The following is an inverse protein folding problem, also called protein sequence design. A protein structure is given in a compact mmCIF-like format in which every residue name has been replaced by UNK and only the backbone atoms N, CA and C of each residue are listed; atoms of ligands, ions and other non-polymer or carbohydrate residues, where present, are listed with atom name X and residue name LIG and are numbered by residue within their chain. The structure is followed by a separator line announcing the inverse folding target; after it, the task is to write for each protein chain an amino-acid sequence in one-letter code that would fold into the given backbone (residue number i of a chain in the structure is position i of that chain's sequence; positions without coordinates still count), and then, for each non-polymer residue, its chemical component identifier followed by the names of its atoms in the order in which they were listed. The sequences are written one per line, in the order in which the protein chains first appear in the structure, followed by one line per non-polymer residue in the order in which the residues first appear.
data_IF_816957135442
#
_entry.id   IF_816957135442
#
_cell.length_a   1.000
_cell.length_b   1.000
_cell.length_c   1.000
_cell.angle_alpha   90.00
_cell.angle_beta   90.00
_cell.angle_gamma   90.00
#
_symmetry.space_group_name_H-M   'P 1'
#
loop_
_entity.id
_entity.type
_entity.pdbx_description
1 polymer ?
#
# COMPACT_ATOMS: atom_id res chain seq x y z
N UNK A 1 -20.21 14.80 -17.65
CA UNK A 1 -21.37 15.86 -17.39
C UNK A 1 -20.61 16.81 -17.11
N UNK A 2 -20.13 17.01 -16.26
CA UNK A 2 -18.76 17.94 -15.26
C UNK A 2 -17.76 18.55 -16.43
N UNK A 3 -16.73 17.85 -16.73
CA UNK A 3 -15.63 18.22 -17.92
C UNK A 3 -16.61 18.71 -19.51
N UNK A 4 -17.52 18.30 -19.97
CA UNK A 4 -18.33 18.85 -21.17
C UNK A 4 -18.72 19.79 -21.01
N UNK A 5 -19.81 20.91 -19.07
CA UNK A 5 -19.54 21.76 -19.09
C UNK A 5 -18.42 22.51 -18.99
N UNK A 6 -17.29 22.49 -19.07
CA UNK A 6 -16.35 23.10 -18.72
C UNK A 6 -15.59 22.80 -20.45
N UNK A 7 -16.30 22.99 -21.68
CA UNK A 7 -15.95 22.14 -22.69
C UNK A 7 -14.72 21.53 -22.72
N UNK A 8 -14.52 20.20 -21.59
CA UNK A 8 -13.33 19.79 -21.63
C UNK A 8 -13.42 18.04 -21.95
N UNK A 9 -12.76 17.11 -22.24
CA UNK A 9 -12.62 15.88 -22.03
C UNK A 9 -12.42 15.39 -21.06
N UNK A 10 -12.43 14.67 -20.07
CA UNK A 10 -12.26 14.03 -18.66
C UNK A 10 -11.19 12.82 -18.91
N UNK A 11 -9.70 12.86 -18.75
CA UNK A 11 -8.86 11.86 -19.00
C UNK A 11 -9.73 11.01 -18.16
N UNK A 12 -9.23 9.65 -18.68
CA UNK A 12 -9.56 8.54 -17.56
C UNK A 12 -8.95 7.18 -17.96
N UNK A 13 -8.53 6.17 -16.80
CA UNK A 13 -7.93 4.84 -17.40
C UNK A 13 -9.29 3.89 -17.04
N UNK A 14 -9.46 2.69 -17.22
CA UNK A 14 -10.59 2.05 -16.87
C UNK A 14 -9.81 0.96 -16.09
N UNK A 15 -10.97 0.43 -15.45
CA UNK A 15 -10.38 -0.44 -13.88
C UNK A 15 -11.45 -1.92 -14.45
N UNK A 16 -10.65 -2.52 -15.12
CA UNK A 16 -11.36 -4.15 -14.85
C UNK A 16 -10.88 -4.96 -14.05
N UNK A 17 -11.93 -5.35 -13.71
CA UNK A 17 -12.27 -6.31 -12.69
C UNK A 17 -11.99 -7.56 -13.10
N UNK A 18 -10.32 -8.37 -12.70
CA UNK A 18 -10.33 -9.66 -13.55
C UNK A 18 -9.76 -10.52 -12.14
N UNK A 19 -10.60 -10.24 -11.30
CA UNK A 19 -10.55 -11.38 -9.90
C UNK A 19 -10.43 -10.54 -8.43
N UNK A 20 -9.93 -9.41 -8.24
CA UNK A 20 -9.66 -8.84 -7.13
C UNK A 20 -10.93 -8.42 -6.42
N UNK A 21 -12.28 -8.18 -7.05
CA UNK A 21 -13.69 -8.28 -6.81
C UNK A 21 -13.43 -7.09 -5.76
N UNK A 22 -12.85 -5.75 -5.45
CA UNK A 22 -13.08 -4.61 -5.32
C UNK A 22 -14.00 -3.59 -6.02
N UNK A 23 -12.89 -3.17 -7.02
CA UNK A 23 -13.84 -2.26 -7.97
C UNK A 23 -13.84 -2.65 -9.58
N UNK A 24 -14.19 -2.38 -10.19
CA UNK A 24 -14.09 -2.48 -11.54
C UNK A 24 -15.02 -3.29 -12.58
N UNK A 25 -14.83 -3.21 -13.79
CA UNK A 25 -16.16 -3.54 -14.86
C UNK A 25 -15.10 -5.08 -15.64
N UNK A 26 -16.02 -6.42 -15.65
CA UNK A 26 -15.36 -6.82 -16.31
C UNK A 26 -16.17 -7.53 -18.04
N UNK A 27 -17.19 -6.81 -17.74
CA UNK A 27 -17.95 -7.07 -19.43
C UNK A 27 -17.71 -6.11 -20.59
N UNK A 28 -17.08 -6.57 -21.36
CA UNK A 28 -16.45 -6.13 -22.49
C UNK A 28 -17.43 -4.82 -23.09
N UNK A 29 -18.80 -5.29 -23.72
CA UNK A 29 -19.76 -4.46 -24.01
C UNK A 29 -19.77 -3.12 -23.21
N UNK A 30 -19.93 -3.48 -22.03
CA UNK A 30 -19.94 -2.12 -21.12
C UNK A 30 -18.61 -1.14 -21.17
N UNK A 31 -17.48 -1.95 -21.17
CA UNK A 31 -16.64 -0.80 -21.09
C UNK A 31 -16.45 -0.29 -22.47
N UNK A 32 -16.94 -1.05 -23.75
CA UNK A 32 -16.80 -0.33 -24.73
C UNK A 32 -16.98 0.96 -25.16
N UNK A 33 -18.99 0.64 -24.43
CA UNK A 33 -19.57 1.86 -24.56
C UNK A 33 -18.89 2.78 -23.44
N UNK A 34 -18.34 2.51 -22.36
CA UNK A 34 -17.58 3.93 -21.62
C UNK A 34 -16.80 4.71 -22.64
N UNK A 35 -16.04 3.46 -23.59
CA UNK A 35 -14.97 4.25 -24.44
C UNK A 35 -15.36 5.12 -25.23
N UNK A 36 -16.86 5.17 -25.64
CA UNK A 36 -17.38 5.74 -26.91
C UNK A 36 -18.45 6.75 -25.77
N UNK A 37 -18.20 6.93 -24.88
CA UNK A 37 -19.35 8.15 -24.27
C UNK A 37 -18.55 9.42 -24.40
N UNK A 38 -19.56 10.63 -25.14
CA UNK A 38 -19.16 11.68 -25.03
C UNK A 38 -18.46 12.45 -23.74
N UNK A 39 -17.48 13.24 -23.78
CA UNK A 39 -17.03 13.76 -22.48
C UNK A 39 -15.40 12.83 -21.85
N UNK A 40 -15.98 11.91 -22.61
CA UNK A 40 -14.40 10.89 -22.28
C UNK A 40 -13.05 10.76 -22.75
N UNK A 41 -11.96 10.99 -22.24
CA UNK A 41 -11.17 10.57 -23.56
C UNK A 41 -9.79 9.11 -22.87
N UNK A 42 -10.37 7.98 -23.09
CA UNK A 42 -9.58 6.67 -22.13
C UNK A 42 -8.66 6.78 -22.43
N UNK A 43 -7.46 7.33 -21.64
CA UNK A 43 -6.19 7.17 -21.83
C UNK A 43 -5.12 5.63 -21.25
N UNK A 44 -6.19 5.00 -20.69
CA UNK A 44 -5.32 3.51 -19.82
C UNK A 44 -6.47 2.56 -19.93
N UNK A 45 -5.55 1.66 -19.79
CA UNK A 45 -6.80 0.20 -18.96
C UNK A 45 -5.58 -0.51 -17.81
N UNK A 46 -6.47 -1.32 -16.44
CA UNK A 46 -5.65 -1.25 -15.25
C UNK A 46 -6.56 -2.39 -14.94
N UNK A 47 -5.87 -3.07 -14.01
CA UNK A 47 -6.25 -4.24 -13.34
C UNK A 47 -5.66 -3.82 -12.12
N UNK A 48 -5.64 -5.04 -11.00
CA UNK A 48 -4.69 -5.15 -9.74
C UNK A 48 -4.78 -6.98 -9.29
N UNK A 49 -3.68 -7.37 -9.13
CA UNK A 49 -3.70 -8.57 -8.64
C UNK A 49 -4.06 -8.76 -7.16
N UNK A 50 -4.37 -9.75 -7.53
CA UNK A 50 -5.07 -10.39 -5.61
C UNK A 50 -3.54 -10.71 -4.66
N UNK A 51 -2.60 -11.32 -5.67
CA UNK A 51 -1.42 -11.90 -4.67
C UNK A 51 -1.90 -13.19 -4.23
N UNK A 52 -2.74 -13.87 -4.28
CA UNK A 52 -2.79 -15.08 -4.04
C UNK A 52 -1.63 -16.33 -3.83
N UNK A 53 -1.93 -17.01 -5.42
CA UNK A 53 -0.26 -17.16 -5.76
C UNK A 53 -0.28 -17.19 -7.35
N UNK A 54 1.15 -17.78 -8.18
CA UNK A 54 1.70 -17.79 -9.30
C UNK A 54 0.40 -17.91 -10.49
N UNK A 55 -0.35 -18.95 -10.18
CA UNK A 55 -1.51 -20.07 -10.98
C UNK A 55 -3.03 -19.03 -10.81
N UNK A 56 -3.24 -18.02 -9.96
CA UNK A 56 -4.51 -16.95 -10.00
C UNK A 56 -3.97 -15.80 -10.61
N UNK A 57 -2.89 -15.76 -9.93
CA UNK A 57 -2.18 -14.20 -10.49
C UNK A 57 -2.26 -14.32 -12.35
N UNK A 58 -1.69 -15.10 -12.54
CA UNK A 58 -1.70 -15.66 -14.01
C UNK A 58 -3.19 -15.39 -14.97
N UNK A 59 -3.89 -16.11 -14.04
CA UNK A 59 -5.37 -15.89 -14.60
C UNK A 59 -6.18 -14.81 -14.88
N UNK A 60 -5.66 -13.87 -13.77
CA UNK A 60 -5.73 -12.79 -13.72
C UNK A 60 -5.38 -11.25 -14.45
N UNK A 61 -4.16 -12.14 -14.41
CA UNK A 61 -2.95 -11.24 -15.99
C UNK A 61 -3.99 -11.64 -17.30
N UNK A 62 -3.96 -12.76 -17.42
CA UNK A 62 -4.62 -13.72 -18.77
C UNK A 62 -5.78 -13.12 -19.28
N UNK A 63 -6.90 -12.43 -17.80
CA UNK A 63 -8.50 -12.25 -18.98
C UNK A 63 -8.28 -10.84 -18.59
N UNK A 64 -7.20 -9.92 -18.25
CA UNK A 64 -6.60 -8.98 -18.34
C UNK A 64 -6.13 -8.43 -20.30
N UNK A 65 -5.71 -9.44 -20.40
CA UNK A 65 -5.05 -8.92 -21.57
C UNK A 65 -5.81 -9.76 -22.83
N UNK A 66 -6.92 -10.71 -22.51
CA UNK A 66 -8.34 -10.92 -23.17
C UNK A 66 -9.13 -10.04 -23.49
N UNK A 67 -9.69 -9.26 -22.40
CA UNK A 67 -10.31 -7.68 -22.23
C UNK A 67 -9.75 -6.42 -23.04
N UNK A 68 -8.20 -6.67 -23.07
CA UNK A 68 -7.78 -5.74 -24.05
C UNK A 68 -7.69 -5.64 -25.46
N UNK A 69 -7.45 -6.87 -25.92
CA UNK A 69 -7.27 -7.72 -27.28
C UNK A 69 -9.29 -7.28 -27.60
N UNK A 70 -9.86 -7.86 -27.37
CA UNK A 70 -11.13 -7.70 -27.37
C UNK A 70 -11.78 -5.93 -27.66
N UNK A 71 -11.26 -4.98 -26.88
CA UNK A 71 -11.56 -3.52 -26.96
C UNK A 71 -10.42 -3.35 -28.21
N UNK A 72 -9.40 -3.88 -28.65
CA UNK A 72 -8.45 -3.34 -29.38
C UNK A 72 -9.31 -3.94 -30.90
N UNK A 73 -9.60 -4.97 -31.35
CA UNK A 73 -10.34 -5.38 -32.04
C UNK A 73 -11.42 -4.70 -32.36
N UNK A 74 -11.87 -3.73 -31.69
CA UNK A 74 -12.83 -2.93 -31.78
C UNK A 74 -12.90 -1.62 -32.04
N UNK A 75 -11.18 -1.63 -32.72
CA UNK A 75 -10.68 0.41 -32.94
C UNK A 75 -10.55 1.11 -31.54
N UNK A 76 -10.84 0.32 -30.38
CA UNK A 76 -9.94 0.85 -29.38
C UNK A 76 -8.27 1.09 -28.99
N UNK A 77 -7.90 2.10 -28.42
CA UNK A 77 -6.49 1.85 -28.33
C UNK A 77 -6.18 2.65 -26.54
N UNK A 78 -4.98 1.93 -26.05
CA UNK A 78 -4.72 2.60 -24.81
C UNK A 78 -3.31 2.57 -24.68
N UNK A 79 -2.71 4.15 -24.34
CA UNK A 79 -2.01 4.36 -24.02
C UNK A 79 -1.43 3.97 -23.14
N UNK A 80 -1.73 3.61 -22.01
CA UNK A 80 -1.23 2.98 -20.83
C UNK A 80 -1.96 2.01 -20.75
N UNK A 81 -1.25 0.54 -20.08
CA UNK A 81 -1.87 -0.60 -19.86
C UNK A 81 -1.00 -0.72 -18.60
N UNK A 82 -1.94 -1.26 -16.80
CA UNK A 82 -1.18 -1.67 -16.47
C UNK A 82 -1.69 -2.63 -14.93
N UNK A 83 -1.31 -3.59 -14.39
CA UNK A 83 -1.64 -4.31 -13.44
C UNK A 83 -1.01 -4.32 -12.26
N UNK A 84 0.08 -3.80 -12.09
CA UNK A 84 1.00 -4.29 -11.18
C UNK A 84 1.11 -3.14 -10.35
N UNK A 85 1.37 -3.46 -9.04
CA UNK A 85 1.67 -2.77 -7.65
C UNK A 85 2.95 -2.79 -7.19
N UNK A 86 3.34 -2.54 -6.15
CA UNK A 86 4.49 -2.46 -5.37
C UNK A 86 5.13 -4.18 -5.58
N UNK A 87 4.49 -5.11 -5.08
CA UNK A 87 4.83 -6.34 -4.66
C UNK A 87 4.97 -7.23 -5.79
N UNK A 88 3.98 -7.21 -6.94
CA UNK A 88 3.88 -7.89 -8.52
C UNK A 88 5.15 -6.91 -9.48
N UNK A 89 5.00 -5.56 -9.60
CA UNK A 89 6.23 -5.07 -10.14
C UNK A 89 7.95 -5.68 -9.78
N UNK A 90 7.59 -6.40 -8.62
CA UNK A 90 9.30 -6.58 -8.53
C UNK A 90 9.34 -8.33 -8.89
N UNK A 91 7.97 -8.91 -8.21
CA UNK A 91 7.95 -10.35 -8.48
C UNK A 91 7.43 -10.98 -9.75
N UNK A 92 6.64 -9.94 -10.44
CA UNK A 92 6.14 -11.07 -11.85
C UNK A 92 6.91 -9.18 -13.21
N UNK A 93 7.88 -9.14 -13.22
CA UNK A 93 8.66 -8.35 -14.05
C UNK A 93 7.91 -8.29 -15.58
N UNK A 94 7.14 -9.69 -16.17
CA UNK A 94 6.60 -9.66 -17.27
C UNK A 94 5.48 -8.76 -17.30
N UNK A 95 4.61 -9.04 -16.20
CA UNK A 95 3.20 -8.08 -16.32
C UNK A 95 3.45 -6.88 -16.11
N UNK A 96 4.83 -6.29 -15.93
CA UNK A 96 4.69 -4.98 -16.20
C UNK A 96 3.61 -4.22 -17.32
N UNK A 97 3.77 -4.46 -18.31
CA UNK A 97 3.63 -3.64 -19.70
C UNK A 97 4.19 -2.90 -19.87
N UNK A 98 3.24 -1.50 -19.81
CA UNK A 98 4.02 -0.32 -19.94
C UNK A 98 3.95 1.12 -18.96
N UNK A 99 3.75 0.70 -17.68
CA UNK A 99 3.33 1.46 -16.74
C UNK A 99 3.34 0.43 -15.50
N UNK A 100 3.61 0.90 -14.32
CA UNK A 100 3.58 0.17 -13.10
C UNK A 100 3.33 1.53 -12.12
N UNK A 101 2.31 0.77 -10.73
CA UNK A 101 2.12 1.83 -9.91
C UNK A 101 2.44 1.66 -8.14
N UNK A 102 3.90 1.53 -8.38
CA UNK A 102 4.70 1.73 -7.21
C UNK A 102 4.11 2.55 -6.01
N UNK A 103 3.80 1.96 -4.85
CA UNK A 103 3.24 2.69 -3.76
C UNK A 103 4.05 2.39 -2.57
N UNK A 104 4.17 1.18 -2.03
CA UNK A 104 5.20 0.85 -0.30
C UNK A 104 6.31 1.11 -0.69
N UNK A 105 6.83 1.19 -2.31
CA UNK A 105 8.35 0.73 -2.44
C UNK A 105 8.87 2.45 -2.86
N UNK A 106 8.24 3.44 -2.68
CA UNK A 106 8.52 4.90 -3.02
C UNK A 106 8.59 5.05 -1.76
N UNK A 107 8.38 5.08 -0.76
CA UNK A 107 8.26 4.89 0.58
C UNK A 107 9.24 4.32 1.64
N UNK A 108 10.16 3.62 0.83
CA UNK A 108 11.20 2.67 1.53
C UNK A 108 10.77 1.27 2.13
N UNK A 109 9.28 0.94 1.66
CA UNK A 109 8.87 -0.30 2.21
C UNK A 109 9.24 -1.54 1.55
N UNK A 110 9.38 -2.61 2.13
CA UNK A 110 10.09 -3.07 0.84
C UNK A 110 8.66 -4.20 0.56
N UNK A 111 7.81 -4.65 2.06
CA UNK A 111 6.57 -5.68 1.29
C UNK A 111 7.08 -6.84 1.57
N UNK A 112 5.97 -7.79 1.19
CA UNK A 112 6.42 -9.39 1.17
C UNK A 112 6.56 -9.28 -0.04
N UNK A 113 7.19 -8.83 -1.14
CA UNK A 113 8.14 -9.19 -2.28
C UNK A 113 9.07 -10.36 -2.20
N UNK A 114 8.62 -11.39 -3.51
CA UNK A 114 9.85 -12.67 -3.16
C UNK A 114 11.17 -12.11 -3.75
N UNK A 115 11.11 -11.04 -4.75
CA UNK A 115 12.36 -10.70 -5.10
C UNK A 115 12.93 -9.63 -4.32
N UNK A 116 14.34 -9.50 -4.66
CA UNK A 116 15.29 -8.56 -3.56
C UNK A 116 15.14 -6.99 -4.81
N UNK A 117 14.70 -5.95 -3.50
CA UNK A 117 14.97 -4.69 -4.17
C UNK A 117 15.53 -3.85 -2.80
N UNK A 118 16.83 -2.71 -3.02
CA UNK A 118 17.22 -1.79 -2.09
C UNK A 118 16.08 -1.03 -2.55
N UNK A 119 15.95 -0.63 -1.24
CA UNK A 119 14.82 0.51 -1.37
C UNK A 119 15.74 1.54 0.32
N UNK A 120 15.68 2.77 -0.16
CA UNK A 120 16.00 3.30 1.04
C UNK A 120 14.70 4.16 1.54
N UNK A 121 14.76 3.82 3.14
CA UNK A 121 13.59 4.22 3.76
C UNK A 121 13.49 5.86 3.83
N UNK A 122 12.49 6.06 3.24
CA UNK A 122 12.04 7.56 2.94
C UNK A 122 11.21 8.08 4.04
N UNK A 123 10.31 7.35 5.04
CA UNK A 123 9.94 7.74 6.38
C UNK A 123 10.39 7.75 7.70
N UNK A 124 10.66 8.84 8.29
CA UNK A 124 10.65 8.47 9.99
C UNK A 124 9.62 8.72 10.21
N UNK A 125 9.32 8.39 11.61
CA UNK A 125 8.26 8.44 12.96
C UNK A 125 9.08 9.23 13.91
N UNK A 126 9.13 10.53 14.31
CA UNK A 126 9.62 11.18 15.23
C UNK A 126 8.89 11.41 16.57
N UNK A 127 9.27 11.73 17.74
CA UNK A 127 8.75 12.13 18.69
C UNK A 127 9.77 12.88 19.71
N UNK A 128 9.63 13.24 20.42
CA UNK A 128 10.56 14.12 21.67
C UNK A 128 9.93 13.33 22.85
N UNK A 129 10.80 12.80 23.89
CA UNK A 129 10.58 12.66 25.26
C UNK A 129 10.40 13.84 25.94
N UNK A 130 9.05 13.44 26.57
CA UNK A 130 7.89 14.34 27.54
C UNK A 130 8.52 14.06 28.89
N UNK A 131 8.54 13.51 29.71
CA UNK A 131 8.81 12.76 30.84
C UNK A 131 9.86 11.78 30.80
N UNK A 132 10.75 11.47 31.67
CA UNK A 132 11.61 10.89 32.82
C UNK A 132 10.92 10.10 33.68
N UNK A 133 10.87 8.78 34.49
CA UNK A 133 10.34 8.71 35.64
C UNK A 133 11.26 7.38 35.64
N UNK A 134 12.12 7.64 37.33
CA UNK A 134 12.69 6.15 38.15
C UNK A 134 12.12 5.45 38.80
N UNK A 135 11.97 4.45 38.18
CA UNK A 135 10.81 3.60 39.10
C UNK A 135 12.42 2.48 39.69
N UNK A 136 11.79 1.86 40.79
CA UNK A 136 12.45 0.64 41.32
C UNK A 136 12.57 -0.54 40.74
N UNK A 137 13.15 -1.82 40.75
CA UNK A 137 13.09 -3.31 40.80
C UNK A 137 11.86 -3.66 41.39
N UNK A 138 11.04 -4.34 40.65
CA UNK A 138 9.51 -4.81 41.40
C UNK A 138 8.35 -3.71 41.38
N UNK A 139 8.56 -2.60 40.75
CA UNK A 139 7.39 -1.49 40.80
C UNK A 139 6.77 -1.80 39.46
N UNK A 140 5.61 -1.71 39.08
CA UNK A 140 4.80 -1.94 38.12
C UNK A 140 4.94 -0.41 37.09
N UNK A 141 4.65 -0.20 36.28
CA UNK A 141 4.23 0.73 35.37
C UNK A 141 2.65 0.74 34.36
N UNK A 142 1.54 1.76 34.13
CA UNK A 142 0.72 1.73 33.05
C UNK A 142 -0.50 1.06 33.78
N UNK A 143 -1.30 0.47 33.40
CA UNK A 143 -2.39 0.09 33.67
C UNK A 143 -2.24 -1.50 34.04
N UNK A 144 -2.98 -1.66 35.35
CA UNK A 144 -2.78 -2.88 36.06
C UNK A 144 -1.99 -3.67 36.16
N UNK A 145 -0.71 -2.83 36.12
CA UNK A 145 0.69 -3.41 36.29
C UNK A 145 1.16 -4.27 35.30
N UNK A 146 1.33 -4.76 34.41
CA UNK A 146 1.34 -5.72 33.12
C UNK A 146 2.38 -5.93 32.73
N UNK A 147 3.54 -4.73 33.01
CA UNK A 147 4.92 -4.65 33.26
C UNK A 147 5.50 -4.06 34.56
N UNK A 148 6.60 -5.10 35.18
CA UNK A 148 7.15 -4.56 36.15
C UNK A 148 8.59 -4.35 35.96
N UNK A 149 9.03 -3.33 36.53
CA UNK A 149 10.99 -3.41 36.32
C UNK A 149 11.61 -4.52 36.90
N UNK A 150 12.31 -4.96 36.22
CA UNK A 150 13.21 -6.69 36.44
C UNK A 150 14.22 -5.82 37.45
N UNK A 151 15.31 -4.68 36.82
CA UNK A 151 15.99 -4.18 37.23
C UNK A 151 15.31 -2.72 37.39
N UNK A 152 15.91 -1.82 38.20
CA UNK A 152 15.94 -0.41 38.67
C UNK A 152 15.61 -0.14 36.69
N UNK A 153 15.03 0.88 36.74
CA UNK A 153 14.20 1.43 35.23
C UNK A 153 14.23 3.03 35.24
N UNK A 154 14.51 3.27 33.84
CA UNK A 154 13.63 4.38 33.72
C UNK A 154 12.38 4.51 32.88
N UNK A 155 11.19 5.16 33.39
CA UNK A 155 10.33 5.22 32.04
C UNK A 155 10.10 6.16 31.32
N UNK A 156 10.22 6.11 30.21
CA UNK A 156 10.47 7.25 29.24
C UNK A 156 9.11 7.51 28.56
N UNK A 157 8.12 8.95 29.09
CA UNK A 157 7.28 9.14 27.93
C UNK A 157 7.23 9.90 26.71
N UNK A 158 6.60 9.75 26.01
CA UNK A 158 6.08 10.06 24.84
C UNK A 158 5.17 10.57 24.59
N UNK A 159 4.74 11.85 23.62
CA UNK A 159 3.90 12.56 23.51
C UNK A 159 3.29 12.11 22.16
N UNK A 160 2.67 10.73 22.34
CA UNK A 160 1.80 10.33 21.11
C UNK A 160 1.45 9.51 21.57
N UNK A 161 0.18 8.76 21.20
CA UNK A 161 -0.82 7.93 21.30
C UNK A 161 -1.62 7.29 19.98
N UNK A 162 -2.84 6.32 20.48
CA UNK A 162 -3.68 6.00 19.14
C UNK A 162 -4.27 6.91 17.94
N UNK A 163 -4.29 8.45 18.81
CA UNK A 163 -4.95 9.36 17.82
C UNK A 163 -3.74 9.98 17.02
N UNK A 164 -2.60 9.49 17.07
CA UNK A 164 -1.68 9.77 15.91
C UNK A 164 -1.53 8.58 15.10
N UNK A 165 -2.32 7.62 14.94
CA UNK A 165 -2.62 6.00 13.78
C UNK A 165 -1.60 5.40 14.41
N UNK A 166 -0.99 5.20 15.89
CA UNK A 166 -0.13 4.25 16.33
C UNK A 166 -0.69 3.07 17.00
N UNK A 167 -0.55 1.89 16.59
CA UNK A 167 -1.33 0.52 16.72
C UNK A 167 -1.19 0.40 18.17
N UNK A 168 -2.32 0.36 19.06
CA UNK A 168 -2.06 -0.21 20.32
C UNK A 168 -1.17 -1.69 20.34
N UNK A 169 -1.70 -2.58 19.27
CA UNK A 169 -0.89 -3.85 19.18
C UNK A 169 -0.15 -3.74 18.92
N UNK A 170 1.18 -3.08 19.52
CA UNK A 170 2.60 -3.17 19.08
C UNK A 170 3.36 -4.42 19.16
N UNK A 171 3.63 -5.67 18.99
CA UNK A 171 4.64 -6.65 18.94
C UNK A 171 5.90 -5.73 20.44
N UNK A 172 6.02 -6.76 21.34
CA UNK A 172 6.70 -6.66 22.11
C UNK A 172 8.39 -6.29 22.01
N UNK A 173 8.29 -6.69 20.53
CA UNK A 173 9.62 -6.33 19.71
C UNK A 173 10.08 -4.94 19.10
N UNK A 174 8.83 -4.33 19.06
CA UNK A 174 8.78 -2.66 18.72
C UNK A 174 10.36 -2.02 19.56
N UNK A 175 11.02 -1.25 18.66
CA UNK A 175 11.88 -0.39 19.32
C UNK A 175 11.91 1.18 19.05
N UNK A 176 12.19 1.89 19.84
CA UNK A 176 12.32 3.50 20.03
C UNK A 176 14.11 3.69 19.77
N UNK A 177 14.41 4.43 18.85
CA UNK A 177 15.52 4.53 18.65
C UNK A 177 15.94 5.70 19.16
N UNK A 178 17.16 5.97 19.70
CA UNK A 178 17.37 7.51 20.93
C UNK A 178 19.15 7.41 20.38
N UNK A 179 19.11 8.48 19.09
CA UNK A 179 20.06 8.58 19.08
C UNK A 179 21.74 8.87 19.18
N UNK A 180 21.89 8.50 20.53
CA UNK A 180 22.83 8.94 21.59
C UNK A 180 23.02 7.27 22.73
N UNK A 181 21.75 6.67 22.43
CA UNK A 181 21.77 5.42 23.14
C UNK A 181 20.87 4.46 22.75
N UNK A 182 21.47 3.13 22.20
CA UNK A 182 20.51 2.03 21.82
C UNK A 182 19.78 1.38 23.04
N UNK A 183 18.14 1.96 22.48
CA UNK A 183 17.82 1.20 24.39
C UNK A 183 16.75 0.11 23.75
N UNK A 184 16.57 -1.34 24.07
CA UNK A 184 15.03 -2.03 23.44
C UNK A 184 14.03 -1.19 24.27
N UNK A 185 13.59 -0.73 23.72
CA UNK A 185 12.39 -0.35 24.28
C UNK A 185 11.07 -1.82 24.60
N UNK A 186 10.78 -1.72 25.55
CA UNK A 186 9.58 -2.44 26.10
C UNK A 186 8.48 -1.39 25.62
N UNK A 187 7.50 -1.56 24.53
CA UNK A 187 6.16 -0.87 25.28
C UNK A 187 5.49 -1.62 26.56
N UNK A 188 4.98 -0.34 26.95
CA UNK A 188 4.66 -0.61 28.42
C UNK A 188 2.83 -0.12 27.93
N UNK A 189 2.03 -0.80 26.59
CA UNK A 189 0.19 -0.64 26.75
C UNK A 189 -0.80 -1.98 27.19
#
# INVERSE_FOLDING_TARGET
KAALALGKRAKVHLKVDTGFHRLGIDDVDELYAICNTEGIEVEGIFSHLALVNAEEDEKQFTKLMGIIAALEKRGVSFKYKHITDSISAVDYPEYRLNMVRPGALVYGLRGFHKGYVEVTQAMAFKTRISQLHRIKAGEGAGYAYLWRAAPDSVITTLPFCYAHAYPRLIPSTASVHIPSIEYPPRSLF
#
